data_IF_563657698516
#
_entry.id   IF_563657698516
#
_cell.length_a   1.000
_cell.length_b   1.000
_cell.length_c   1.000
_cell.angle_alpha   90.00
_cell.angle_beta   90.00
_cell.angle_gamma   90.00
#
_symmetry.space_group_name_H-M   'P 1'
#
loop_
_entity.id
_entity.type
_entity.pdbx_description
1 polymer ?
#
# COMPACT_ATOMS: atom_id res chain seq x y z
N UNK A 1 -4.40 -8.58 0.63
CA UNK A 1 -5.30 -7.47 0.05
C UNK A 1 -5.89 -7.74 -0.31
N UNK A 2 -7.27 -6.97 -0.47
CA UNK A 2 -8.66 -7.59 -0.85
C UNK A 2 -8.96 -5.75 -2.30
N UNK A 3 -9.05 -6.35 -3.75
CA UNK A 3 -9.44 -5.20 -4.31
C UNK A 3 -11.30 -5.43 -4.67
N UNK A 4 -12.09 -4.76 -4.32
CA UNK A 4 -13.50 -4.70 -4.40
C UNK A 4 -14.26 -3.74 -4.28
N UNK A 5 -14.97 -3.30 -5.98
CA UNK A 5 -15.80 -2.59 -6.62
C UNK A 5 -16.84 -1.88 -5.47
N UNK A 6 -17.11 -2.05 -4.64
CA UNK A 6 -17.98 -2.37 -3.15
C UNK A 6 -17.05 -1.65 -1.84
N UNK A 7 -16.30 -2.12 -2.01
CA UNK A 7 -15.33 -1.34 -0.63
C UNK A 7 -14.26 -0.28 -1.45
N UNK A 8 -14.40 0.79 -1.13
CA UNK A 8 -13.85 1.72 -1.35
C UNK A 8 -13.35 2.17 -2.52
N UNK A 9 -14.50 2.14 -3.37
CA UNK A 9 -14.81 2.37 -4.70
C UNK A 9 -13.51 1.45 -5.74
N UNK A 10 -13.33 0.09 -5.37
CA UNK A 10 -12.27 -0.57 -5.84
C UNK A 10 -11.31 -0.16 -5.10
N UNK A 11 -10.57 0.78 -4.90
CA UNK A 11 -8.99 1.07 -4.37
C UNK A 11 -8.87 -0.30 -3.20
N UNK A 12 -7.75 -0.51 -3.30
CA UNK A 12 -6.66 -1.96 -2.69
C UNK A 12 -7.48 -1.51 -0.92
N UNK A 13 -7.42 -2.48 -0.16
CA UNK A 13 -7.60 -2.29 1.44
C UNK A 13 -6.88 -3.45 1.96
N UNK A 14 -6.08 -3.43 3.07
CA UNK A 14 -6.07 -4.44 4.09
C UNK A 14 -7.14 -5.31 3.74
N UNK A 15 -6.58 -6.65 3.96
CA UNK A 15 -8.18 -7.42 4.32
C UNK A 15 -8.51 -7.44 5.77
N UNK A 16 -9.84 -7.55 5.93
CA UNK A 16 -10.28 -7.42 7.04
C UNK A 16 -10.22 -6.42 7.89
N UNK A 17 -9.86 -5.39 7.28
CA UNK A 17 -9.78 -3.64 7.28
C UNK A 17 -10.55 -2.84 6.35
N UNK A 18 -10.92 -1.59 6.73
CA UNK A 18 -11.07 -0.68 6.07
C UNK A 18 -10.01 0.58 5.60
N UNK A 19 -8.67 0.05 5.56
CA UNK A 19 -7.70 0.86 5.63
C UNK A 19 -6.92 0.81 4.13
N UNK A 20 -6.56 1.69 3.46
CA UNK A 20 -6.02 2.13 2.21
C UNK A 20 -4.80 1.37 2.07
N UNK A 21 -4.34 1.04 1.07
CA UNK A 21 -3.25 0.59 0.77
C UNK A 21 -2.32 1.44 0.63
N UNK A 22 -3.07 2.48 -0.12
CA UNK A 22 -2.42 3.76 -0.43
C UNK A 22 -2.16 4.33 0.49
N UNK A 23 -2.74 5.04 1.43
CA UNK A 23 -2.37 5.47 2.92
C UNK A 23 -1.75 5.33 3.75
N UNK A 24 -1.38 3.16 3.48
CA UNK A 24 0.04 3.24 4.17
C UNK A 24 1.57 3.62 3.57
N UNK A 25 1.50 3.40 2.05
CA UNK A 25 2.19 3.99 1.61
C UNK A 25 2.66 5.26 1.13
N UNK A 26 1.81 6.44 1.15
CA UNK A 26 1.93 8.02 1.29
C UNK A 26 2.93 7.51 3.08
N UNK A 27 2.44 7.04 3.83
CA UNK A 27 3.15 7.16 5.21
C UNK A 27 4.40 7.15 4.88
N UNK A 28 4.63 5.93 4.42
CA UNK A 28 6.03 5.01 4.45
C UNK A 28 7.01 6.17 3.81
N UNK A 29 6.11 6.61 2.47
CA UNK A 29 6.99 7.45 1.55
C UNK A 29 7.26 8.89 1.95
N UNK A 30 6.48 9.49 3.41
CA UNK A 30 6.79 10.17 3.87
C UNK A 30 7.95 9.79 5.20
N UNK A 31 8.64 9.01 5.00
CA UNK A 31 9.68 8.43 5.77
C UNK A 31 8.89 7.55 7.37
N UNK A 32 7.52 7.41 7.67
CA UNK A 32 7.20 7.32 8.43
C UNK A 32 7.33 5.60 8.65
N UNK A 33 8.26 5.10 9.34
CA UNK A 33 8.40 3.54 10.10
C UNK A 33 7.39 2.71 10.07
N UNK A 34 7.83 1.47 9.90
CA UNK A 34 6.80 0.68 9.87
C UNK A 34 6.49 0.37 11.64
N UNK A 35 7.37 0.72 12.37
CA UNK A 35 6.42 0.29 13.73
C UNK A 35 5.72 1.52 14.30
N UNK A 36 6.07 2.70 13.84
CA UNK A 36 5.32 4.15 13.79
C UNK A 36 4.07 3.75 13.09
N UNK A 37 3.95 3.36 11.99
CA UNK A 37 2.95 3.01 11.10
C UNK A 37 1.39 2.27 12.23
N UNK A 38 2.04 1.14 12.78
CA UNK A 38 1.54 0.28 13.44
C UNK A 38 0.88 0.66 14.61
N UNK A 39 1.96 1.05 15.17
CA UNK A 39 1.94 1.85 16.58
C UNK A 39 1.07 3.01 16.37
N UNK A 40 1.06 4.15 15.96
CA UNK A 40 0.25 5.38 16.09
C UNK A 40 -1.01 5.51 14.85
N UNK A 41 -0.38 4.79 14.33
CA UNK A 41 -1.84 5.17 13.09
C UNK A 41 -2.74 3.60 12.59
N UNK A 42 -2.17 2.54 12.70
CA UNK A 42 -2.85 1.17 12.13
C UNK A 42 -2.65 0.51 13.19
N UNK A 43 -3.13 0.47 14.35
CA UNK A 43 -2.99 -0.60 15.21
C UNK A 43 -3.31 -1.75 15.24
N UNK A 44 -4.01 -2.07 13.98
CA UNK A 44 -5.39 -3.18 13.46
C UNK A 44 -4.47 -3.70 12.41
N UNK A 45 -3.04 -3.34 12.11
CA UNK A 45 -2.27 -3.96 11.12
C UNK A 45 -1.22 -4.62 12.17
N UNK A 46 -0.43 -5.48 11.61
CA UNK A 46 0.61 -5.73 11.65
C UNK A 46 1.65 -5.50 10.75
N UNK A 47 2.79 -5.56 10.86
CA UNK A 47 3.99 -5.24 10.25
C UNK A 47 4.35 -6.14 9.03
N UNK A 48 4.07 -7.20 9.37
CA UNK A 48 3.98 -8.42 7.86
C UNK A 48 2.91 -7.43 6.99
N UNK A 49 1.76 -7.32 7.27
CA UNK A 49 0.90 -6.97 6.50
C UNK A 49 1.10 -5.46 5.99
N UNK A 50 1.78 -4.33 6.46
CA UNK A 50 2.70 -3.43 6.03
C UNK A 50 3.74 -3.50 4.84
N UNK A 51 4.57 -4.62 5.27
CA UNK A 51 5.41 -5.26 4.39
C UNK A 51 4.80 -5.78 2.89
N UNK A 52 3.83 -6.71 3.42
CA UNK A 52 2.66 -6.79 2.04
C UNK A 52 2.70 -6.00 1.03
N UNK A 53 2.16 -4.72 1.32
CA UNK A 53 1.65 -3.90 1.11
C UNK A 53 2.97 -2.89 -0.03
N UNK A 54 4.10 -2.99 0.55
CA UNK A 54 5.24 -2.65 -0.15
C UNK A 54 5.56 -3.50 -1.77
N UNK A 55 4.99 -4.66 -1.06
CA UNK A 55 5.55 -5.80 -2.45
C UNK A 55 4.56 -5.98 -3.24
N UNK A 56 3.04 -5.25 -2.89
CA UNK A 56 2.18 -5.68 -3.74
C UNK A 56 1.90 -4.49 -4.66
N UNK A 57 2.49 -3.70 -3.95
CA UNK A 57 3.04 -2.09 -5.01
C UNK A 57 3.81 -2.37 -5.71
N UNK A 58 5.10 -3.16 -5.60
CA UNK A 58 6.01 -3.20 -6.74
C UNK A 58 5.85 -4.26 -7.76
N UNK A 59 5.03 -5.25 -7.37
CA UNK A 59 4.69 -6.25 -7.92
C UNK A 59 3.23 -5.71 -9.27
N UNK A 60 2.93 -4.22 -8.90
CA UNK A 60 2.04 -4.08 -9.39
C UNK A 60 2.60 -2.45 -10.82
N UNK A 61 3.52 -2.14 -9.79
CA UNK A 61 4.05 -1.07 -10.16
C UNK A 61 5.36 -1.89 -11.58
N UNK A 62 5.55 -3.29 -11.32
CA UNK A 62 5.75 -3.90 -12.89
C UNK A 62 4.78 -3.73 -14.30
N UNK A 63 3.38 -3.73 -13.63
CA UNK A 63 2.86 -3.25 -14.92
C UNK A 63 2.68 -2.36 -15.64
N UNK A 64 3.17 -1.17 -14.55
CA UNK A 64 3.19 0.41 -15.35
C UNK A 64 5.18 0.44 -15.63
N UNK A 65 6.20 -0.27 -15.10
CA UNK A 65 7.15 -0.39 -15.97
C UNK A 65 7.06 -0.76 -17.28
N UNK A 66 6.23 -1.67 -17.96
CA UNK A 66 5.44 -2.02 -19.23
C UNK A 66 5.37 -0.69 -19.72
N UNK A 67 4.90 0.39 -19.60
CA UNK A 67 4.04 1.36 -20.20
C UNK A 67 4.63 2.84 -20.03
N UNK A 68 5.39 2.51 -19.57
CA UNK A 68 6.93 3.79 -19.42
C UNK A 68 8.57 3.53 -19.34
N UNK A 69 8.97 3.06 -20.63
CA UNK A 69 9.69 3.48 -21.08
C UNK A 69 9.88 4.70 -21.43
N UNK A 70 10.37 5.67 -20.26
CA UNK A 70 11.15 7.24 -20.05
C UNK A 70 10.59 7.69 -18.96
N UNK A 71 11.89 7.46 -18.56
CA UNK A 71 12.15 8.67 -17.39
C UNK A 71 12.89 9.99 -18.20
N UNK A 72 12.38 10.83 -17.86
CA UNK A 72 13.26 12.08 -18.26
C UNK A 72 14.58 12.28 -17.51
N UNK A 73 15.28 12.88 -18.13
CA UNK A 73 17.09 12.75 -17.73
C UNK A 73 17.01 13.91 -16.55
#
# INVERSE_FOLDING_TARGET
MVVDEEVCHGKPVFRGTRILVGDVLELLAAGVTVEEIVRDYYPDLSGEAVRAALKWAAARGDLYAAERAEVPA
#
